data_IF_956478671875
#
_entry.id   IF_956478671875
#
_cell.length_a   1.000
_cell.length_b   1.000
_cell.length_c   1.000
_cell.angle_alpha   90.00
_cell.angle_beta   90.00
_cell.angle_gamma   90.00
#
_symmetry.space_group_name_H-M   'P 1'
#
loop_
_entity.id
_entity.type
_entity.pdbx_description
1 polymer ?
#
# COMPACT_ATOMS: atom_id res chain seq x y z
N UNK A 1 48.00 14.56 -6.99
CA UNK A 1 47.24 15.66 -5.76
C UNK A 1 45.83 16.28 -6.80
N UNK A 2 44.77 15.32 -6.39
CA UNK A 2 43.52 15.37 -7.02
C UNK A 2 42.63 15.98 -5.73
N UNK A 3 41.75 17.16 -6.04
CA UNK A 3 41.35 18.47 -5.37
C UNK A 3 40.30 17.31 -4.90
N UNK A 4 40.09 17.57 -3.38
CA UNK A 4 38.77 16.67 -2.89
C UNK A 4 37.23 17.04 -3.84
N UNK A 5 36.79 16.04 -3.87
CA UNK A 5 35.00 16.43 -4.49
C UNK A 5 34.56 17.63 -3.24
N UNK A 6 33.84 18.53 -3.81
CA UNK A 6 33.18 19.47 -3.11
C UNK A 6 32.17 18.76 -2.65
N UNK A 7 31.71 18.66 -1.38
CA UNK A 7 30.63 18.18 -0.53
C UNK A 7 29.13 18.46 -1.11
N UNK A 8 28.44 17.18 -1.31
CA UNK A 8 26.88 17.68 -2.19
C UNK A 8 26.18 18.49 -1.30
N UNK A 9 25.43 19.52 -1.88
CA UNK A 9 24.55 19.98 -1.16
C UNK A 9 23.47 19.55 -0.61
N UNK A 10 22.80 19.73 0.83
CA UNK A 10 22.19 19.28 1.67
C UNK A 10 20.75 19.21 0.63
N UNK A 11 20.04 17.92 0.74
CA UNK A 11 19.01 17.86 -0.16
C UNK A 11 18.06 18.95 0.62
N UNK A 12 16.94 19.55 -0.58
CA UNK A 12 16.21 20.35 -0.34
C UNK A 12 14.82 19.69 0.97
N UNK A 13 14.71 20.32 2.34
CA UNK A 13 13.99 19.64 2.69
C UNK A 13 12.70 19.83 2.61
N UNK A 14 11.82 18.40 2.84
CA UNK A 14 10.72 17.74 2.41
C UNK A 14 9.54 18.73 2.62
N UNK A 15 8.75 18.85 1.79
CA UNK A 15 7.75 19.50 1.82
C UNK A 15 6.47 18.90 2.10
N UNK A 16 6.11 18.73 3.71
CA UNK A 16 4.97 18.36 4.18
C UNK A 16 4.13 18.84 4.50
N UNK A 17 3.20 19.65 3.23
CA UNK A 17 1.89 20.34 2.80
C UNK A 17 1.69 19.97 1.99
N UNK A 18 0.43 19.86 1.52
CA UNK A 18 -0.23 19.31 0.10
C UNK A 18 -0.43 20.67 -0.61
N UNK A 19 -0.33 20.68 -1.70
CA UNK A 19 -0.39 21.70 -2.45
C UNK A 19 -2.35 21.64 -2.82
N UNK A 20 -2.72 22.33 -3.45
CA UNK A 20 -4.10 22.91 -3.92
C UNK A 20 -4.75 21.70 -4.41
N UNK A 21 -4.01 21.01 -6.33
CA UNK A 21 -3.93 20.39 -6.36
C UNK A 21 -4.12 18.65 -5.83
N UNK A 22 -3.30 18.58 -4.92
CA UNK A 22 -3.38 17.22 -3.98
C UNK A 22 -4.59 17.34 -2.87
N UNK A 23 -5.38 18.73 -2.33
CA UNK A 23 -6.16 18.93 -1.66
C UNK A 23 -7.67 18.74 -2.28
N UNK A 24 -7.48 19.08 -3.72
CA UNK A 24 -8.65 18.76 -4.74
C UNK A 24 -8.77 17.75 -4.74
N UNK A 25 -7.66 16.76 -4.95
CA UNK A 25 -7.59 15.31 -4.92
C UNK A 25 -7.85 14.35 -3.86
N UNK A 26 -7.66 14.52 -3.19
CA UNK A 26 -7.91 14.30 -1.41
C UNK A 26 -9.39 14.80 -1.05
N UNK A 27 -9.96 15.40 -1.54
CA UNK A 27 -11.40 16.11 -1.15
C UNK A 27 -12.62 15.31 -2.42
N UNK A 28 -11.62 15.10 -3.19
CA UNK A 28 -12.68 14.08 -4.74
C UNK A 28 -12.49 12.67 -4.09
N UNK A 29 -11.39 11.67 -3.65
CA UNK A 29 -11.57 10.60 -3.33
C UNK A 29 -12.50 10.98 -1.97
N UNK A 30 -11.81 11.39 -1.14
CA UNK A 30 -12.59 11.68 -0.04
C UNK A 30 -14.47 11.30 0.53
N UNK A 31 -14.98 12.19 -0.96
CA UNK A 31 -16.47 12.45 -1.07
C UNK A 31 -16.85 11.13 -1.25
N UNK A 32 -16.31 10.51 -2.27
CA UNK A 32 -16.22 9.55 -3.35
C UNK A 32 -16.81 8.30 -2.45
N UNK A 33 -15.65 7.93 -1.22
CA UNK A 33 -15.64 6.73 -0.41
C UNK A 33 -16.35 7.22 1.19
N UNK A 34 -16.94 8.68 1.00
CA UNK A 34 -18.37 8.76 2.23
C UNK A 34 -19.55 8.39 1.89
N UNK A 35 -19.46 8.23 0.11
CA UNK A 35 -20.95 8.19 0.03
C UNK A 35 -20.49 6.85 -0.40
N UNK A 36 -19.96 5.86 -0.69
CA UNK A 36 -20.02 4.50 -1.25
C UNK A 36 -19.32 3.64 -0.76
N UNK A 37 -18.48 3.47 0.70
CA UNK A 37 -17.26 2.84 1.17
C UNK A 37 -17.90 2.93 2.54
N UNK A 38 -19.09 2.68 2.95
CA UNK A 38 -19.61 2.39 4.38
C UNK A 38 -19.20 1.23 5.01
N UNK A 39 -18.86 1.30 6.08
CA UNK A 39 -18.29 -0.21 7.16
C UNK A 39 -19.28 -1.03 7.10
N UNK A 40 -20.99 -0.86 6.54
CA UNK A 40 -21.52 -2.19 6.30
C UNK A 40 -21.93 -2.70 5.37
N UNK A 41 -21.43 -2.25 4.02
CA UNK A 41 -21.31 -2.87 2.72
C UNK A 41 -20.26 -3.28 2.74
N UNK A 42 -18.51 -2.78 3.06
CA UNK A 42 -17.46 -3.27 3.38
C UNK A 42 -17.70 -4.70 4.11
N UNK A 43 -18.29 -4.84 5.21
CA UNK A 43 -18.52 -6.47 6.15
C UNK A 43 -19.13 -7.22 5.12
N UNK A 44 -20.57 -7.17 4.74
CA UNK A 44 -21.13 -7.53 3.95
C UNK A 44 -20.50 -8.09 2.52
N UNK A 45 -19.85 -7.29 1.78
CA UNK A 45 -18.80 -7.76 0.31
C UNK A 45 -17.65 -8.80 1.05
N UNK A 46 -16.85 -8.33 1.99
CA UNK A 46 -15.44 -9.41 2.84
C UNK A 46 -16.36 -10.95 3.12
N UNK A 47 -17.52 -11.07 3.17
CA UNK A 47 -18.26 -11.79 3.92
C UNK A 47 -18.56 -13.08 2.66
N UNK A 48 -19.14 -12.19 1.77
CA UNK A 48 -19.86 -12.67 0.07
C UNK A 48 -19.21 -13.71 -0.54
N UNK A 49 -17.51 -13.53 0.02
CA UNK A 49 -16.55 -14.34 -1.27
C UNK A 49 -16.30 -13.75 -2.52
N UNK A 50 -16.65 -12.39 -2.34
CA UNK A 50 -16.53 -11.56 -3.82
C UNK A 50 -15.48 -10.08 -2.87
N UNK A 51 -14.26 -10.10 -2.19
CA UNK A 51 -13.94 -9.10 -1.40
C UNK A 51 -14.09 -7.53 -2.12
N UNK A 52 -13.29 -7.61 -3.42
CA UNK A 52 -13.55 -6.38 -4.28
C UNK A 52 -14.46 -5.65 -4.39
N UNK A 53 -14.28 -4.37 -4.14
CA UNK A 53 -15.54 -3.46 -5.30
C UNK A 53 -15.00 -3.06 -6.65
N UNK A 54 -15.76 -3.84 -7.76
CA UNK A 54 -16.02 -3.28 -8.98
C UNK A 54 -16.20 -1.91 -9.84
N UNK A 55 -17.42 -1.40 -8.70
CA UNK A 55 -17.70 -0.37 -8.74
C UNK A 55 -17.08 0.75 -8.37
N UNK A 56 -16.66 0.50 -7.28
CA UNK A 56 -15.59 1.28 -6.61
C UNK A 56 -14.59 1.89 -7.52
N UNK A 57 -13.71 0.47 -7.58
CA UNK A 57 -12.72 0.70 -8.41
C UNK A 57 -12.47 1.03 -9.77
N UNK A 58 -13.80 1.00 -10.53
CA UNK A 58 -14.18 1.85 -12.06
C UNK A 58 -14.22 3.14 -11.44
N UNK A 59 -14.92 3.76 -10.89
CA UNK A 59 -15.27 5.23 -10.11
C UNK A 59 -13.65 5.52 -9.81
N UNK A 60 -13.27 5.22 -9.26
CA UNK A 60 -11.62 5.70 -8.80
C UNK A 60 -10.84 6.07 -9.89
N UNK A 61 -10.48 4.54 -10.35
CA UNK A 61 -9.69 4.39 -11.18
C UNK A 61 -9.73 5.09 -12.40
N UNK A 62 -10.98 5.03 -13.19
CA UNK A 62 -11.31 5.31 -14.57
C UNK A 62 -11.96 7.01 -14.30
N UNK A 63 -12.90 6.99 -13.72
CA UNK A 63 -13.65 8.49 -13.81
C UNK A 63 -12.70 9.42 -13.34
N UNK A 64 -12.34 8.76 -11.65
CA UNK A 64 -10.82 10.03 -11.06
C UNK A 64 -9.77 9.71 -12.10
N UNK A 65 -9.53 8.89 -12.62
CA UNK A 65 -8.57 8.65 -12.88
C UNK A 65 -7.13 7.95 -12.30
N UNK A 66 -7.48 8.00 -11.05
CA UNK A 66 -6.69 7.57 -10.30
C UNK A 66 -5.48 6.62 -10.47
N UNK A 67 -5.72 5.36 -11.39
CA UNK A 67 -5.24 4.60 -11.60
C UNK A 67 -3.88 4.65 -12.30
N UNK A 68 -4.10 6.06 -13.28
CA UNK A 68 -2.71 6.18 -14.31
C UNK A 68 -2.23 7.60 -13.56
N UNK A 69 -2.17 7.50 -12.35
CA UNK A 69 -1.65 9.30 -11.63
C UNK A 69 0.09 8.73 -11.69
N UNK A 70 0.49 7.48 -11.35
CA UNK A 70 2.10 7.27 -11.50
C UNK A 70 2.46 6.63 -12.98
N UNK A 71 1.47 7.03 -13.65
CA UNK A 71 1.91 6.71 -15.66
C UNK A 71 1.80 8.03 -16.36
N UNK A 72 3.12 8.09 -17.18
CA UNK A 72 3.51 9.61 -17.89
C UNK A 72 2.58 9.72 -18.74
N UNK A 73 2.41 10.90 -19.00
CA UNK A 73 1.65 11.05 -19.90
C UNK A 73 1.94 10.65 -21.57
N UNK A 74 3.12 10.37 -21.86
CA UNK A 74 3.52 9.47 -23.17
C UNK A 74 2.65 8.27 -23.06
N UNK A 75 2.30 7.96 -21.94
CA UNK A 75 2.09 6.26 -22.08
C UNK A 75 0.27 6.25 -21.84
N UNK A 76 -0.30 7.20 -21.97
CA UNK A 76 -1.81 7.10 -21.42
C UNK A 76 -1.87 7.70 -20.26
N UNK A 77 -1.01 8.04 -19.02
CA UNK A 77 -1.27 8.38 -17.56
C UNK A 77 -1.94 9.80 -17.50
N UNK A 78 -1.51 10.29 -16.21
CA UNK A 78 -1.81 11.58 -15.78
C UNK A 78 -0.44 12.05 -15.39
N UNK A 79 0.56 11.83 -15.15
CA UNK A 79 2.23 12.03 -15.10
C UNK A 79 2.18 12.77 -13.81
N UNK A 80 1.34 12.50 -12.66
CA UNK A 80 1.58 12.49 -11.76
C UNK A 80 2.64 12.10 -10.42
N UNK A 81 2.67 12.14 -9.17
CA UNK A 81 3.77 11.84 -8.63
C UNK A 81 3.25 11.10 -7.73
N UNK A 82 4.20 10.60 -6.74
CA UNK A 82 4.18 9.87 -5.92
C UNK A 82 3.40 10.05 -4.72
N UNK A 83 3.42 11.71 -5.01
CA UNK A 83 2.64 12.28 -3.45
C UNK A 83 0.87 12.55 -3.80
N UNK A 84 0.55 12.60 -4.89
CA UNK A 84 -0.76 11.93 -5.34
C UNK A 84 -1.48 10.71 -5.15
N UNK A 85 -0.59 9.68 -5.56
CA UNK A 85 -0.87 8.01 -4.89
C UNK A 85 -0.53 8.43 -3.35
N UNK A 86 0.25 8.64 -2.56
CA UNK A 86 -0.02 8.62 -1.14
C UNK A 86 -1.35 9.40 -0.88
N UNK A 87 -1.49 10.79 -1.30
CA UNK A 87 -3.30 11.20 -1.10
C UNK A 87 -4.24 9.88 -1.18
N UNK A 88 -4.24 9.23 -2.56
CA UNK A 88 -4.89 8.35 -2.63
C UNK A 88 -5.15 7.50 -1.38
N UNK A 89 -4.39 6.54 -1.01
CA UNK A 89 -3.77 5.86 -0.85
C UNK A 89 -4.14 6.04 1.28
N UNK A 90 -4.28 7.08 1.51
CA UNK A 90 -4.38 7.61 3.12
C UNK A 90 -5.87 8.17 3.35
N UNK A 91 -6.63 8.03 2.15
CA UNK A 91 -8.31 8.22 2.18
C UNK A 91 -8.52 7.03 1.96
N UNK A 92 -8.03 5.82 0.90
CA UNK A 92 -8.35 4.56 1.03
C UNK A 92 -7.98 3.94 2.37
N UNK A 93 -7.06 4.28 2.97
CA UNK A 93 -6.84 3.21 4.59
C UNK A 93 -7.71 4.13 5.64
N UNK A 94 -8.13 5.14 5.42
CA UNK A 94 -9.23 5.82 6.17
C UNK A 94 -10.56 5.21 6.35
N UNK A 95 -10.72 4.34 4.75
CA UNK A 95 -12.39 3.63 4.71
C UNK A 95 -12.01 2.33 4.47
N UNK A 96 -11.02 1.85 4.85
CA UNK A 96 -10.51 0.28 4.83
C UNK A 96 -10.83 0.00 3.14
N UNK A 97 -10.79 0.86 2.11
CA UNK A 97 -11.59 0.49 0.93
C UNK A 97 -10.86 -1.03 -0.13
N UNK A 98 -12.23 -2.05 -0.48
CA UNK A 98 -11.43 -3.19 -0.75
C UNK A 98 -11.64 -2.84 -2.44
N UNK A 99 -10.25 -2.01 -2.58
CA UNK A 99 -9.93 -1.99 -4.36
C UNK A 99 -8.88 -2.52 -4.18
N UNK A 100 -8.19 -2.65 -5.57
CA UNK A 100 -6.92 -3.13 -5.74
C UNK A 100 -5.77 -2.36 -5.99
N UNK A 101 -6.05 -1.09 -5.37
CA UNK A 101 -5.02 0.34 -5.55
C UNK A 101 -3.35 -0.04 -5.42
N UNK A 102 -3.41 -0.36 -4.19
CA UNK A 102 -2.10 -0.60 -3.78
C UNK A 102 -1.01 -1.16 -4.92
N UNK A 103 -1.79 -1.98 -5.09
CA UNK A 103 -1.44 -4.11 -6.38
C UNK A 103 -1.19 -3.36 -7.29
N UNK A 104 -2.33 -2.70 -7.75
CA UNK A 104 -2.33 -2.51 -9.52
C UNK A 104 -1.92 -1.01 -9.73
N UNK A 105 -2.85 -0.25 -9.41
CA UNK A 105 -1.93 1.62 -9.61
C UNK A 105 -0.80 2.07 -8.80
N UNK A 106 -0.12 1.11 -7.61
CA UNK A 106 1.08 1.46 -7.91
C UNK A 106 1.84 0.12 -7.49
N UNK A 107 2.23 -0.75 -6.91
CA UNK A 107 3.04 -2.21 -7.60
C UNK A 107 3.50 -2.31 -9.33
N UNK A 108 2.47 -2.91 -9.29
CA UNK A 108 2.36 -3.01 -10.89
C UNK A 108 2.79 -2.08 -11.57
N UNK A 109 2.21 -1.22 -11.44
CA UNK A 109 2.64 0.24 -12.58
C UNK A 109 4.26 0.27 -12.47
N UNK A 110 4.54 0.58 -10.90
CA UNK A 110 6.45 0.61 -10.87
C UNK A 110 6.82 -0.44 -11.42
N UNK A 111 6.85 -1.83 -10.91
CA UNK A 111 7.06 -2.91 -12.02
C UNK A 111 7.60 -2.78 -13.78
N UNK A 112 6.50 -2.14 -14.49
CA UNK A 112 6.16 -1.73 -15.54
C UNK A 112 7.38 -0.62 -16.12
N UNK A 113 6.76 0.27 -15.29
CA UNK A 113 7.76 1.47 -15.31
C UNK A 113 9.33 1.26 -15.01
N UNK A 114 9.46 0.20 -14.83
CA UNK A 114 11.32 0.04 -13.91
C UNK A 114 11.32 -0.92 -14.94
N UNK A 115 10.66 -1.63 -15.95
CA UNK A 115 11.08 -2.46 -17.41
C UNK A 115 11.77 -1.01 -18.07
N UNK A 116 10.75 -0.36 -18.48
CA UNK A 116 11.22 0.51 -19.45
C UNK A 116 10.92 -0.24 -20.75
N UNK A 117 10.18 -1.26 -21.26
CA UNK A 117 10.29 -2.02 -22.68
C UNK A 117 9.44 -1.52 -23.19
N UNK A 118 9.48 -2.14 -24.51
CA UNK A 118 8.36 -1.98 -25.69
C UNK A 118 7.39 -3.15 -25.12
N UNK A 119 7.64 -3.94 -24.83
CA UNK A 119 6.60 -4.88 -24.74
C UNK A 119 6.11 -5.16 -23.12
N UNK A 120 6.77 -4.34 -22.47
CA UNK A 120 5.35 -3.64 -21.11
C UNK A 120 4.81 -2.28 -21.02
N UNK A 121 5.04 -1.93 -22.73
CA UNK A 121 4.46 -0.22 -22.38
C UNK A 121 2.69 -0.39 -22.80
N UNK A 122 2.66 -1.38 -23.85
CA UNK A 122 0.98 -1.21 -23.91
C UNK A 122 -0.11 -1.69 -22.66
N UNK A 123 0.61 -2.68 -22.00
CA UNK A 123 -0.12 -3.20 -20.83
C UNK A 123 -0.41 -1.94 -19.48
N UNK A 124 1.31 -1.25 -19.95
CA UNK A 124 1.56 -0.09 -18.94
C UNK A 124 -0.23 0.92 -19.39
N UNK A 125 -0.06 1.10 -20.51
CA UNK A 125 -1.43 2.31 -20.85
C UNK A 125 -3.02 1.55 -20.19
N UNK A 126 -2.72 -0.20 -20.87
CA UNK A 126 -3.98 -0.43 -20.30
C UNK A 126 -4.15 -0.25 -19.05
N UNK A 127 -3.47 -0.38 -17.65
CA UNK A 127 -3.25 -0.46 -16.56
C UNK A 127 -3.55 1.16 -16.34
N UNK A 128 -2.89 2.21 -16.92
CA UNK A 128 -3.35 3.57 -16.70
C UNK A 128 -4.90 3.92 -16.96
N UNK A 129 -5.56 3.13 -18.02
CA UNK A 129 -7.31 3.41 -18.14
C UNK A 129 -7.54 2.73 -16.78
N UNK A 130 -7.04 2.62 -16.43
CA UNK A 130 -8.22 2.13 -15.16
C UNK A 130 -8.94 0.50 -15.47
N UNK A 131 -8.71 0.15 -16.67
CA UNK A 131 -9.62 -0.82 -17.19
C UNK A 131 -8.96 -2.38 -16.94
N UNK A 132 -7.66 -2.17 -16.42
CA UNK A 132 -6.94 -3.57 -16.89
C UNK A 132 -6.27 -3.66 -15.09
N UNK A 133 -6.86 -4.25 -14.50
CA UNK A 133 -6.14 -5.05 -13.32
C UNK A 133 -4.94 -5.60 -13.20
N UNK A 134 -3.59 -5.15 -12.50
CA UNK A 134 -2.85 -5.69 -13.02
C UNK A 134 -2.52 -6.51 -11.20
N UNK A 135 -1.89 -7.64 -10.64
CA UNK A 135 -1.30 -8.13 -9.77
C UNK A 135 0.14 -8.65 -9.83
N UNK A 136 1.18 -8.29 -9.35
CA UNK A 136 2.49 -8.61 -9.15
C UNK A 136 2.56 -9.95 -8.47
N UNK A 137 2.86 -11.15 -9.03
CA UNK A 137 3.08 -12.47 -8.48
C UNK A 137 3.85 -12.32 -7.16
N UNK A 138 3.96 -11.95 -6.45
CA UNK A 138 5.01 -11.89 -4.60
C UNK A 138 4.27 -11.79 -3.45
N UNK A 139 4.78 -12.67 -3.11
CA UNK A 139 4.02 -12.79 -1.30
C UNK A 139 3.95 -10.98 -1.01
N UNK A 140 3.02 -10.84 -0.45
CA UNK A 140 2.79 -9.42 0.06
C UNK A 140 3.62 -8.98 0.97
N UNK A 141 4.09 -10.08 1.83
CA UNK A 141 5.04 -9.77 2.95
C UNK A 141 6.23 -9.27 2.43
N UNK A 142 6.78 -9.34 1.42
CA UNK A 142 7.98 -9.13 0.57
C UNK A 142 8.89 -7.88 0.52
N UNK A 143 9.78 -7.40 1.58
CA UNK A 143 10.11 -6.49 2.19
C UNK A 143 11.26 -5.87 0.84
N UNK A 144 11.32 -4.13 0.99
CA UNK A 144 12.39 -3.85 0.11
C UNK A 144 14.15 -4.34 0.58
N UNK A 145 14.77 -4.53 -0.21
CA UNK A 145 16.30 -5.26 -0.06
C UNK A 145 16.21 -6.38 0.29
N UNK A 146 14.81 -7.16 0.31
CA UNK A 146 15.17 -8.94 0.60
C UNK A 146 15.52 -9.39 -0.78
N UNK A 147 15.67 -10.61 -0.53
CA UNK A 147 16.40 -11.53 -1.56
C UNK A 147 14.99 -11.96 -2.22
N UNK A 148 14.64 -11.47 -3.48
CA UNK A 148 13.88 -11.64 -4.59
C UNK A 148 13.47 -13.84 -4.89
N UNK A 149 12.29 -14.10 -3.97
CA UNK A 149 11.85 -15.23 -4.60
C UNK A 149 12.12 -15.47 -6.37
N UNK A 150 12.62 -16.94 -6.35
CA UNK A 150 12.43 -17.23 -7.72
C UNK A 150 11.39 -18.61 -7.95
N UNK A 151 10.37 -19.02 -7.40
CA UNK A 151 9.52 -19.84 -7.32
C UNK A 151 9.18 -20.64 -8.68
N UNK A 152 8.95 -19.28 -9.73
CA UNK A 152 8.55 -19.98 -10.85
C UNK A 152 9.93 -20.37 -12.01
N UNK A 153 9.75 -21.17 -12.83
CA UNK A 153 10.83 -21.59 -13.55
C UNK A 153 10.22 -21.34 -15.15
N UNK A 154 10.97 -20.98 -16.21
CA UNK A 154 10.47 -20.84 -17.40
C UNK A 154 11.07 -22.43 -18.15
N UNK A 155 10.46 -23.34 -18.57
CA UNK A 155 11.02 -24.82 -19.37
C UNK A 155 11.20 -24.11 -20.41
N UNK A 156 10.98 -22.87 -21.19
CA UNK A 156 11.91 -22.51 -22.37
C UNK A 156 10.58 -22.14 -23.05
N UNK A 157 10.68 -20.84 -24.13
CA UNK A 157 9.50 -20.37 -24.45
C UNK A 157 8.40 -19.40 -24.11
N UNK A 158 8.92 -18.93 -22.89
CA UNK A 158 7.60 -18.34 -22.25
C UNK A 158 6.69 -19.32 -21.62
N UNK A 159 6.56 -20.91 -21.06
CA UNK A 159 6.09 -21.98 -20.36
C UNK A 159 6.55 -22.06 -19.09
N UNK A 160 5.56 -21.56 -18.09
CA UNK A 160 6.00 -21.44 -17.10
C UNK A 160 5.46 -22.14 -15.74
N UNK A 161 6.24 -22.64 -14.88
CA UNK A 161 6.11 -23.63 -13.70
C UNK A 161 6.58 -23.16 -12.64
N UNK A 162 5.93 -23.31 -11.60
CA UNK A 162 5.91 -22.81 -10.05
C UNK A 162 4.18 -22.56 -9.43
N UNK A 163 4.72 -22.23 -8.03
CA UNK A 163 3.59 -21.46 -7.38
C UNK A 163 4.15 -20.02 -6.01
N UNK A 164 3.34 -19.30 -6.08
CA UNK A 164 3.81 -18.15 -5.60
C UNK A 164 2.40 -18.12 -4.64
N UNK A 165 2.11 -18.09 -3.20
CA UNK A 165 1.79 -17.84 -2.02
C UNK A 165 1.52 -16.23 -1.79
N UNK A 166 0.16 -16.17 -0.86
CA UNK A 166 0.36 -14.83 -0.96
C UNK A 166 0.50 -14.12 -1.41
N UNK A 167 -0.20 -13.96 -1.96
CA UNK A 167 -0.22 -12.75 -3.87
C UNK A 167 -1.29 -11.96 -3.20
N UNK A 168 -1.69 -10.68 -2.78
CA UNK A 168 -2.53 -10.11 -2.85
C UNK A 168 -2.94 -9.46 -4.08
N UNK A 169 -4.18 -9.56 -4.36
CA UNK A 169 -5.64 -8.71 -4.65
C UNK A 169 -5.32 -9.82 -6.21
N UNK A 170 -4.59 -11.42 -6.54
CA UNK A 170 -4.63 -12.18 -7.73
C UNK A 170 -5.96 -12.22 -7.92
N UNK A 171 -7.02 -12.57 -7.04
CA UNK A 171 -8.67 -13.10 -7.25
C UNK A 171 -9.43 -11.46 -7.98
N UNK A 172 -8.73 -10.71 -8.43
CA UNK A 172 -9.37 -9.74 -8.92
C UNK A 172 -8.41 -9.17 -10.13
N UNK A 173 -7.18 -10.01 -10.25
CA UNK A 173 -6.68 -9.21 -11.41
C UNK A 173 -6.86 -10.26 -13.07
N UNK A 174 -6.76 -8.95 -13.93
CA UNK A 174 -6.91 -9.53 -15.39
C UNK A 174 -5.52 -10.04 -15.63
N UNK A 175 -4.45 -9.45 -15.11
CA UNK A 175 -3.06 -10.13 -15.64
C UNK A 175 -2.00 -10.17 -14.28
N UNK A 176 -1.43 -11.29 -14.46
CA UNK A 176 -0.46 -11.46 -13.38
C UNK A 176 1.05 -11.46 -14.27
N UNK A 177 1.88 -10.46 -12.72
CA UNK A 177 3.03 -9.96 -13.33
C UNK A 177 3.97 -10.71 -12.66
N UNK A 178 4.54 -11.82 -13.19
CA UNK A 178 5.23 -13.57 -12.87
C UNK A 178 6.76 -12.98 -13.05
N UNK A 179 7.54 -12.90 -11.67
CA UNK A 179 8.73 -13.59 -11.58
C UNK A 179 9.50 -14.53 -12.35
N UNK A 180 9.83 -14.77 -13.01
CA UNK A 180 10.74 -16.02 -13.31
C UNK A 180 12.41 -16.02 -13.17
N UNK A 181 13.19 -17.36 -13.39
CA UNK A 181 14.07 -17.44 -13.21
C UNK A 181 14.88 -16.61 -14.76
N UNK A 182 13.73 -16.94 -15.75
CA UNK A 182 14.49 -15.75 -16.86
C UNK A 182 14.36 -14.75 -17.24
N UNK A 183 13.31 -14.07 -16.19
CA UNK A 183 12.64 -12.61 -16.53
C UNK A 183 11.26 -12.60 -15.98
N UNK A 184 11.09 -11.42 -16.38
CA UNK A 184 9.94 -10.74 -16.14
C UNK A 184 8.48 -11.31 -17.06
N UNK A 185 7.17 -11.80 -16.99
CA UNK A 185 6.28 -12.14 -17.69
C UNK A 185 5.07 -11.88 -17.40
N UNK A 186 4.10 -11.17 -18.56
CA UNK A 186 2.51 -11.03 -18.65
C UNK A 186 2.20 -12.45 -18.56
N UNK A 187 1.33 -12.81 -17.59
CA UNK A 187 0.35 -13.75 -17.49
C UNK A 187 -1.27 -13.63 -17.38
N UNK A 188 -2.36 -14.24 -18.38
CA UNK A 188 -3.33 -13.38 -17.69
C UNK A 188 -3.92 -14.35 -16.65
N UNK A 189 -4.87 -13.92 -16.08
CA UNK A 189 -4.99 -14.39 -14.98
C UNK A 189 -5.90 -15.72 -15.21
N UNK A 190 -6.63 -15.72 -16.16
CA UNK A 190 -7.68 -16.96 -16.20
C UNK A 190 -6.98 -17.65 -16.82
N UNK A 191 -5.30 -17.89 -17.23
CA UNK A 191 -4.72 -19.27 -17.42
C UNK A 191 -4.09 -19.73 -16.23
N UNK A 192 -3.77 -18.95 -15.20
CA UNK A 192 -3.38 -19.61 -14.07
C UNK A 192 -4.67 -20.11 -13.14
N UNK A 193 -4.05 -20.78 -12.00
CA UNK A 193 -4.89 -21.51 -10.81
C UNK A 193 -4.21 -20.15 -9.99
N UNK A 194 -5.82 -19.54 -9.75
CA UNK A 194 -5.63 -18.87 -8.56
C UNK A 194 -6.80 -19.33 -7.09
N UNK A 195 -6.03 -19.62 -6.28
CA UNK A 195 -6.31 -20.20 -5.31
C UNK A 195 -6.99 -19.09 -4.07
N UNK A 196 -8.29 -18.63 -3.40
CA UNK A 196 -8.18 -17.87 -3.00
C UNK A 196 -7.60 -18.31 -1.00
N UNK A 197 -6.86 -17.72 -0.24
CA UNK A 197 -6.58 -17.51 0.78
C UNK A 197 -7.22 -17.26 1.73
N UNK A 198 -7.41 -17.62 3.11
CA UNK A 198 -8.85 -16.87 4.29
C UNK A 198 -7.28 -15.86 5.21
N UNK A 199 -7.19 -14.54 4.45
CA UNK A 199 -6.43 -13.63 5.11
C UNK A 199 -7.45 -12.80 6.63
N UNK A 200 -6.21 -12.22 7.11
CA UNK A 200 -6.95 -12.24 8.64
C UNK A 200 -7.35 -10.76 8.25
N UNK A 201 -7.24 -9.60 7.37
CA UNK A 201 -7.72 -8.83 6.72
C UNK A 201 -8.54 -9.40 5.45
N UNK A 202 -9.69 -9.63 5.45
CA UNK A 202 -10.93 -9.87 4.24
C UNK A 202 -10.98 -8.82 3.16
N UNK A 203 -10.93 -7.21 3.72
CA UNK A 203 -10.70 -6.27 2.39
C UNK A 203 -9.58 -6.08 1.65
N UNK A 204 -8.39 -6.91 2.05
CA UNK A 204 -7.50 -7.20 1.39
C UNK A 204 -7.09 -8.79 0.68
N UNK A 205 -8.26 -9.20 -0.02
CA UNK A 205 -7.91 -10.31 -0.30
C UNK A 205 -6.32 -10.97 -0.57
N UNK A 206 -5.90 -12.43 -0.04
CA UNK A 206 -4.60 -13.12 -0.58
C UNK A 206 -4.93 -13.92 -1.35
N UNK A 207 -4.04 -14.78 -2.69
CA UNK A 207 -4.44 -15.68 -3.01
C UNK A 207 -2.74 -16.30 -3.38
N UNK A 208 -2.81 -18.12 -3.54
CA UNK A 208 -2.29 -18.64 -4.13
C UNK A 208 -2.16 -18.76 -5.71
N UNK A 209 -0.89 -18.34 -6.17
CA UNK A 209 -0.92 -18.25 -7.97
C UNK A 209 -0.40 -19.51 -8.24
N UNK A 210 -1.01 -20.61 -9.17
CA UNK A 210 0.06 -21.68 -9.73
C UNK A 210 0.11 -22.06 -10.94
N UNK A 211 1.18 -22.02 -11.38
CA UNK A 211 1.12 -22.10 -13.02
C UNK A 211 1.68 -23.56 -13.21
N UNK A 212 1.06 -24.00 -14.09
CA UNK A 212 1.37 -25.20 -14.55
C UNK A 212 1.51 -25.55 -16.26
N UNK A 213 2.75 -25.22 -16.74
CA UNK A 213 2.83 -24.96 -18.06
C UNK A 213 2.64 -24.13 -18.60
N UNK A 214 2.17 -23.17 -17.98
CA UNK A 214 1.26 -21.71 -18.38
C UNK A 214 2.15 -20.87 -19.11
N UNK A 215 1.46 -20.47 -20.42
CA UNK A 215 2.50 -19.53 -21.27
C UNK A 215 2.08 -17.68 -20.79
N UNK A 216 3.58 -17.66 -20.72
CA UNK A 216 3.56 -15.85 -20.26
C UNK A 216 4.65 -15.04 -21.56
N UNK A 217 3.77 -13.73 -21.36
CA UNK A 217 4.43 -12.70 -22.86
C UNK A 217 5.88 -12.27 -21.75
N UNK A 218 7.56 -12.73 -22.31
CA UNK A 218 7.99 -12.19 -21.63
C UNK A 218 8.36 -10.45 -21.91
N UNK A 219 8.18 -9.41 -20.31
CA UNK A 219 8.33 -8.44 -20.29
C UNK A 219 9.77 -7.98 -20.29
N UNK A 220 10.85 -8.60 -19.72
CA UNK A 220 11.73 -8.10 -19.77
C UNK A 220 12.92 -9.20 -18.61
N UNK A 221 14.37 -8.90 -19.16
CA UNK A 221 15.28 -9.41 -19.13
C UNK A 221 15.44 -9.60 -17.06
N UNK A 222 16.05 -10.69 -17.40
CA UNK A 222 16.40 -11.19 -15.73
C UNK A 222 16.76 -10.11 -14.85
N UNK A 223 17.76 -9.43 -14.96
CA UNK A 223 18.78 -8.51 -14.22
C UNK A 223 17.68 -7.07 -14.05
N UNK A 224 17.05 -6.50 -15.29
CA UNK A 224 15.99 -5.34 -15.34
C UNK A 224 14.67 -5.97 -14.63
N UNK A 225 13.89 -7.08 -14.65
CA UNK A 225 13.13 -7.71 -13.82
C UNK A 225 13.08 -7.38 -12.44
N UNK A 226 14.36 -7.94 -12.06
CA UNK A 226 15.16 -8.05 -10.25
C UNK A 226 14.72 -6.65 -10.25
N UNK A 227 15.86 -6.13 -10.84
CA UNK A 227 15.51 -3.89 -10.76
C UNK A 227 13.96 -3.58 -10.14
N UNK A 228 13.33 -4.06 -11.06
CA UNK A 228 12.27 -3.04 -11.53
C UNK A 228 10.94 -3.52 -10.22
N UNK A 229 11.28 -5.26 -10.29
CA UNK A 229 10.52 -5.84 -8.51
C UNK A 229 11.15 -4.98 -7.43
N UNK A 230 12.05 -4.80 -7.04
CA UNK A 230 12.76 -4.09 -6.25
C UNK A 230 12.77 -2.43 -5.77
N UNK A 231 12.61 -2.00 -6.92
CA UNK A 231 12.51 -0.74 -7.00
C UNK A 231 10.74 -0.41 -6.76
N UNK A 232 10.00 -1.02 -7.37
CA UNK A 232 8.73 -0.95 -6.82
C UNK A 232 8.48 -1.79 -5.20
N UNK A 233 8.61 -2.64 -4.70
CA UNK A 233 8.59 -2.65 -3.86
C UNK A 233 8.86 -1.54 -2.77
N UNK A 234 9.92 -0.97 -2.76
CA UNK A 234 10.76 0.21 -2.36
C UNK A 234 9.31 1.47 -2.56
N UNK A 235 9.16 1.92 -3.50
CA UNK A 235 7.65 2.43 -3.63
C UNK A 235 6.35 2.50 -3.14
N UNK A 236 5.86 1.20 -3.37
CA UNK A 236 5.25 0.79 -2.03
C UNK A 236 4.78 0.53 -0.85
N UNK A 237 6.07 -0.04 -0.53
CA UNK A 237 6.21 0.19 0.91
C UNK A 237 6.45 1.71 1.13
N UNK A 238 6.57 2.83 0.97
CA UNK A 238 6.81 4.01 1.43
C UNK A 238 5.55 4.82 0.97
N UNK A 239 4.58 4.35 0.13
CA UNK A 239 3.16 4.78 -0.33
C UNK A 239 2.32 4.23 0.84
N UNK A 240 2.55 2.75 1.52
CA UNK A 240 1.56 2.29 2.18
C UNK A 240 1.26 2.50 3.31
N UNK A 241 2.74 3.62 3.88
CA UNK A 241 2.82 4.35 5.22
C UNK A 241 1.57 5.24 5.36
N UNK A 242 1.35 5.76 4.28
CA UNK A 242 0.00 6.78 3.93
C UNK A 242 -1.27 6.20 3.82
N UNK A 243 -1.46 4.69 3.83
CA UNK A 243 -2.52 4.06 4.00
C UNK A 243 -2.72 3.73 5.61
N UNK A 244 -1.55 3.63 5.93
CA UNK A 244 -1.49 3.10 7.76
C UNK A 244 -1.55 4.72 8.30
N UNK A 245 -1.37 5.69 8.38
CA UNK A 245 -1.84 7.57 8.45
C UNK A 245 -3.19 7.20 8.25
N UNK A 246 -3.93 7.28 7.26
CA UNK A 246 -5.40 6.99 7.13
C UNK A 246 -6.19 6.02 7.75
N UNK A 247 -5.58 4.55 8.06
CA UNK A 247 -6.02 3.93 9.01
C UNK A 247 -5.81 4.61 10.67
N UNK A 248 -4.97 5.03 11.48
CA UNK A 248 -4.63 5.51 12.77
C UNK A 248 -5.89 7.16 12.29
N UNK A 249 -5.74 7.61 11.52
CA UNK A 249 -6.43 8.93 11.59
C UNK A 249 -7.90 8.65 12.34
N UNK A 250 -8.83 7.66 11.33
CA UNK A 250 -9.83 7.35 11.43
C UNK A 250 -10.23 6.43 13.09
N UNK A 251 -9.11 5.69 13.42
CA UNK A 251 -9.08 5.16 14.58
C UNK A 251 -9.69 5.85 15.50
N UNK A 252 -8.62 7.35 15.51
CA UNK A 252 -8.37 8.28 16.63
C UNK A 252 -9.76 8.73 16.55
N UNK A 253 -10.07 9.42 15.44
CA UNK A 253 -11.16 10.31 15.12
C UNK A 253 -12.99 9.64 15.53
N UNK A 254 -12.98 8.52 15.67
CA UNK A 254 -14.14 7.80 15.90
C UNK A 254 -13.84 7.75 17.35
N UNK A 255 -12.88 7.16 17.78
CA UNK A 255 -12.54 7.00 19.18
C UNK A 255 -13.02 8.05 20.17
N UNK A 256 -12.32 9.57 19.90
CA UNK A 256 -12.66 10.74 20.18
C UNK A 256 -14.05 11.30 20.16
N UNK A 257 -14.99 10.82 18.77
CA UNK A 257 -16.18 11.28 18.95
C UNK A 257 -17.15 10.11 19.61
N UNK A 258 -16.61 8.74 19.95
CA UNK A 258 -17.17 7.88 20.88
C UNK A 258 -17.17 8.12 22.25
N UNK A 259 -15.57 8.58 23.05
CA UNK A 259 -15.60 9.15 24.22
C UNK A 259 -16.15 10.41 24.43
N UNK A 260 -16.50 11.29 23.82
CA UNK A 260 -17.24 12.67 23.93
C UNK A 260 -18.54 11.99 23.88
N UNK A 261 -19.70 11.03 23.24
CA UNK A 261 -20.81 10.97 23.31
C UNK A 261 -21.16 10.15 24.29
N UNK A 262 -20.33 9.11 25.04
CA UNK A 262 -20.24 8.23 25.94
C UNK A 262 -20.24 8.81 26.98
N UNK A 263 -21.91 8.72 27.98
CA UNK A 263 -21.91 9.02 29.28
C UNK A 263 -21.72 8.01 30.68
N UNK A 264 -20.38 8.25 31.55
CA UNK A 264 -20.39 7.58 33.05
C UNK A 264 -20.18 8.16 33.97
N UNK A 265 -20.83 7.64 35.01
CA UNK A 265 -20.17 8.66 36.76
C UNK A 265 -20.69 10.28 36.16
N UNK A 266 -21.89 10.59 35.80
CA UNK A 266 -22.91 11.40 35.21
C UNK A 266 -22.13 12.78 34.20
N UNK A 267 -20.59 12.09 33.70
CA UNK A 267 -20.12 12.81 32.65
C UNK A 267 -19.54 11.99 31.63
N UNK A 268 -19.58 12.94 30.56
CA UNK A 268 -18.74 11.81 29.14
C UNK A 268 -17.40 11.39 30.10
N UNK A 269 -17.34 10.03 29.01
CA UNK A 269 -16.16 9.51 29.64
C UNK A 269 -14.66 9.99 29.36
N UNK A 270 -14.85 10.92 28.14
CA UNK A 270 -13.69 11.34 27.68
C UNK A 270 -13.11 12.52 28.41
N UNK A 271 -13.94 13.18 29.23
CA UNK A 271 -13.60 13.95 30.64
C UNK A 271 -12.38 13.33 31.58
N UNK A 272 -12.26 12.23 31.76
CA UNK A 272 -11.31 11.59 32.46
C UNK A 272 -9.95 11.57 31.97
N UNK A 273 -8.99 12.05 32.94
CA UNK A 273 -7.88 12.73 32.28
C UNK A 273 -6.61 11.54 31.95
N UNK A 274 -6.96 10.81 32.44
CA UNK A 274 -6.33 9.16 31.80
C UNK A 274 -6.57 9.21 30.13
N UNK A 275 -7.78 9.21 29.97
CA UNK A 275 -8.50 9.03 28.41
C UNK A 275 -7.86 9.87 28.14
N UNK A 276 -7.82 11.29 28.18
CA UNK A 276 -7.07 12.53 27.78
C UNK A 276 -5.98 12.42 27.01
N UNK A 277 -5.22 12.07 28.32
CA UNK A 277 -4.17 11.83 28.42
C UNK A 277 -3.24 10.56 27.00
N UNK A 278 -4.02 9.88 27.15
CA UNK A 278 -4.12 8.52 25.85
C UNK A 278 -4.44 9.08 24.53
N UNK A 279 -5.45 9.49 24.60
CA UNK A 279 -5.57 10.18 22.94
C UNK A 279 -4.88 11.37 22.70
N UNK A 280 -4.49 12.06 23.41
CA UNK A 280 -3.15 12.93 23.32
C UNK A 280 -2.57 12.51 22.28
N UNK A 281 -1.64 11.21 23.34
CA UNK A 281 -0.65 10.73 22.55
C UNK A 281 -0.65 10.07 21.20
N UNK A 282 -2.12 9.37 21.26
CA UNK A 282 -2.10 8.89 20.10
C UNK A 282 -2.03 10.31 19.08
N UNK A 283 -2.75 10.98 19.98
CA UNK A 283 -2.99 12.01 18.35
C UNK A 283 -1.70 12.84 17.67
N UNK A 284 -0.45 13.15 18.74
CA UNK A 284 0.90 12.77 18.35
C UNK A 284 1.67 12.17 17.75
N UNK A 285 1.01 10.67 18.12
CA UNK A 285 2.12 9.19 17.27
C UNK A 285 1.68 9.24 15.80
N UNK A 286 0.27 9.85 15.59
CA UNK A 286 -0.52 10.04 14.16
C UNK A 286 0.18 10.91 13.60
N UNK A 287 0.15 12.69 13.97
CA UNK A 287 0.55 13.60 13.65
C UNK A 287 2.10 13.13 13.17
N UNK A 288 2.68 12.90 13.92
CA UNK A 288 4.33 12.36 13.65
C UNK A 288 4.35 11.04 12.23
N UNK A 289 3.40 10.48 12.48
CA UNK A 289 3.48 9.89 11.56
C UNK A 289 2.71 9.72 9.86
N UNK A 290 1.92 10.89 9.88
CA UNK A 290 1.89 11.86 8.55
C UNK A 290 2.65 12.39 8.36
N UNK A 291 3.45 13.01 9.25
CA UNK A 291 4.92 14.03 8.37
C UNK A 291 6.17 12.90 7.73
N UNK A 292 6.21 11.61 8.95
CA UNK A 292 6.91 10.40 8.41
C UNK A 292 6.57 9.83 6.83
N UNK A 293 5.43 9.77 6.57
CA UNK A 293 4.69 8.92 5.39
C UNK A 293 4.45 10.08 4.17
N UNK A 294 4.43 11.71 4.18
CA UNK A 294 4.54 12.81 3.54
C UNK A 294 6.30 12.44 2.82
N UNK A 295 7.13 12.56 4.07
CA UNK A 295 8.44 12.98 3.84
C UNK A 295 8.89 11.62 2.66
N UNK A 296 8.00 10.14 2.81
CA UNK A 296 8.53 9.42 2.61
C UNK A 296 8.04 9.54 0.93
N UNK A 297 6.98 9.82 0.53
CA UNK A 297 6.15 10.12 -0.68
C UNK A 297 7.20 11.39 -1.22
N UNK A 298 7.05 12.49 -0.49
CA UNK A 298 8.28 13.57 -1.29
C UNK A 298 9.49 13.08 -1.58
N UNK A 299 9.96 12.27 -1.04
CA UNK A 299 11.63 12.03 -1.54
C UNK A 299 11.38 10.46 -2.70
N UNK A 300 10.69 9.76 -2.91
CA UNK A 300 10.00 9.14 -3.81
C UNK A 300 9.77 10.09 -5.22
N UNK A 301 8.39 10.72 -4.72
CA UNK A 301 8.72 11.63 -6.12
C UNK A 301 9.51 12.52 -6.78
N UNK A 302 10.90 13.33 -5.82
CA UNK A 302 12.05 13.53 -5.85
C UNK A 302 13.02 12.93 -6.89
N UNK A 303 12.74 11.45 -6.57
CA UNK A 303 13.95 10.55 -6.64
C UNK A 303 15.17 10.61 -6.08
N UNK A 304 14.55 11.19 -4.68
CA UNK A 304 15.66 11.51 -3.77
C UNK A 304 16.74 10.43 -3.28
N UNK A 305 18.27 10.35 -3.30
CA UNK A 305 19.24 9.81 -2.93
C UNK A 305 18.98 8.67 -1.97
N UNK A 306 17.94 9.34 -0.15
CA UNK A 306 18.09 8.88 0.77
C UNK A 306 16.65 8.33 0.88
N UNK A 307 15.90 8.32 -0.80
CA UNK A 307 14.22 7.33 -0.27
C UNK A 307 14.44 6.71 0.42
N UNK A 308 15.37 5.52 0.48
CA UNK A 308 15.70 4.07 0.90
C UNK A 308 15.27 4.35 2.17
N UNK A 309 16.39 5.30 2.90
CA UNK A 309 16.05 5.52 4.48
C UNK A 309 14.70 6.33 4.94
N UNK A 310 14.41 7.04 4.28
CA UNK A 310 13.17 7.97 4.34
C UNK A 310 11.73 6.99 4.36
N UNK A 311 11.71 6.18 3.44
CA UNK A 311 10.95 5.07 3.34
C UNK A 311 10.90 3.89 4.87
N UNK A 312 11.95 3.75 4.85
CA UNK A 312 12.22 2.85 5.74
C UNK A 312 12.05 3.11 7.28
N UNK A 313 12.11 4.33 7.51
CA UNK A 313 11.57 5.52 8.84
C UNK A 313 10.27 5.42 8.74
N UNK A 314 9.83 6.06 7.68
CA UNK A 314 8.39 5.78 7.63
C UNK A 314 7.51 4.41 7.77
N UNK A 315 7.79 3.32 7.75
CA UNK A 315 7.34 1.99 7.82
C UNK A 315 7.27 1.65 9.15
N UNK A 316 8.40 1.85 9.58
CA UNK A 316 9.31 1.39 11.06
C UNK A 316 8.48 2.24 12.02
N UNK A 317 7.74 3.30 11.38
CA UNK A 317 6.68 4.15 12.75
C UNK A 317 5.71 4.16 11.94
N UNK A 318 5.38 4.57 11.19
CA UNK A 318 3.65 4.43 10.50
C UNK A 318 2.64 3.11 11.11
N UNK A 319 3.79 1.71 10.68
CA UNK A 319 3.12 0.23 11.08
C UNK A 319 2.92 0.28 12.48
N UNK A 320 3.61 0.76 13.58
CA UNK A 320 3.37 0.64 14.89
C UNK A 320 1.99 1.66 15.39
N UNK A 321 2.17 2.93 14.89
CA UNK A 321 1.09 4.00 15.11
C UNK A 321 -0.62 3.07 14.75
N UNK A 322 -0.45 2.99 13.24
CA UNK A 322 -1.63 2.18 13.03
C UNK A 322 -2.24 0.99 13.89
N UNK A 323 -1.32 0.38 14.35
CA UNK A 323 -1.78 -0.73 14.80
C UNK A 323 -2.24 -0.62 16.54
N UNK A 324 -1.39 0.26 17.09
CA UNK A 324 -2.02 1.16 18.54
C UNK A 324 -3.46 1.72 18.01
N UNK A 325 -3.44 2.64 17.08
CA UNK A 325 -4.30 3.26 16.88
C UNK A 325 -5.73 2.38 16.69
N UNK A 326 -5.76 1.73 15.90
CA UNK A 326 -6.29 0.52 16.08
C UNK A 326 -7.14 0.08 17.45
N UNK A 327 -6.57 -0.57 18.14
CA UNK A 327 -5.97 -1.04 19.48
C UNK A 327 -6.91 -0.35 20.62
N UNK A 328 -6.06 1.15 20.72
CA UNK A 328 -7.03 2.22 21.33
C UNK A 328 -8.21 2.43 20.75
N UNK A 329 -8.44 2.24 19.97
CA UNK A 329 -10.20 2.41 19.22
C UNK A 329 -11.08 1.50 19.71
N UNK A 330 -10.29 0.03 19.49
CA UNK A 330 -11.30 -1.10 19.74
C UNK A 330 -11.18 -1.27 21.59
N UNK A 331 -10.47 -1.15 22.37
CA UNK A 331 -9.86 -0.84 23.56
C UNK A 331 -11.41 0.40 24.37
N UNK A 332 -11.36 1.45 23.91
CA UNK A 332 -12.09 2.99 24.48
C UNK A 332 -13.50 2.83 23.90
N UNK A 333 -13.91 1.94 22.83
CA UNK A 333 -15.42 1.53 22.38
C UNK A 333 -16.13 0.72 23.92
N UNK A 334 -15.21 -0.32 24.28
CA UNK A 334 -15.39 -0.88 25.12
C UNK A 334 -15.90 -2.45 24.46
N UNK A 335 -17.16 -3.11 25.20
CA UNK A 335 -17.63 -3.54 24.62
C UNK A 335 -18.27 -3.88 22.89
N UNK A 336 -18.83 -2.83 22.64
CA UNK A 336 -19.22 -2.65 21.30
C UNK A 336 -17.46 -2.68 20.49
N UNK A 337 -16.69 -2.32 20.68
CA UNK A 337 -15.77 -2.16 20.04
C UNK A 337 -15.10 -3.59 19.85
N UNK A 338 -15.55 -4.73 20.20
CA UNK A 338 -15.04 -5.84 20.07
C UNK A 338 -15.95 -6.90 19.28
N UNK A 339 -17.76 -6.10 19.33
CA UNK A 339 -18.57 -6.71 18.35
C UNK A 339 -18.33 -6.57 16.74
N UNK A 340 -18.78 -7.83 16.01
CA UNK A 340 -19.06 -7.27 14.75
C UNK A 340 -19.95 -5.97 14.05
N UNK A 341 -20.57 -5.95 14.95
CA UNK A 341 -21.65 -4.15 14.93
C UNK A 341 -20.67 -2.86 14.85
N UNK A 342 -19.55 -2.95 15.62
CA UNK A 342 -18.75 -2.01 14.94
C UNK A 342 -17.36 -1.72 14.33
N UNK A 343 -16.91 -1.05 13.40
CA UNK A 343 -16.25 -1.08 11.81
C UNK A 343 -14.88 -1.34 12.70
N UNK A 344 -14.26 -0.85 14.16
CA UNK A 344 -13.14 -0.99 14.21
C UNK A 344 -12.21 -2.36 14.24
N UNK A 345 -13.03 -3.72 14.09
CA UNK A 345 -12.67 -4.64 14.21
C UNK A 345 -11.92 -4.71 12.17
N UNK A 346 -12.56 -3.83 11.77
CA UNK A 346 -11.96 -3.85 10.07
C UNK A 346 -10.85 -3.13 10.01
N UNK A 347 -10.78 -1.82 10.73
CA UNK A 347 -9.51 -1.28 10.88
C UNK A 347 -8.39 -1.75 11.88
N UNK A 348 -8.67 -2.53 12.62
CA UNK A 348 -7.93 -3.33 13.32
C UNK A 348 -6.94 -4.71 12.43
N UNK A 349 -7.98 -5.26 11.64
CA UNK A 349 -7.53 -6.57 10.55
C UNK A 349 -6.42 -6.04 10.07
N UNK A 350 -7.10 -5.27 9.20
CA UNK A 350 -6.16 -4.06 7.86
C UNK A 350 -5.00 -3.35 8.32
N UNK A 351 -4.52 -2.77 9.62
CA UNK A 351 -3.56 -2.77 10.25
C UNK A 351 -2.58 -3.62 10.71
N UNK A 352 -3.05 -4.80 11.00
CA UNK A 352 -2.22 -5.84 11.38
C UNK A 352 -1.68 -6.39 10.62
N UNK A 353 -2.37 -6.91 9.11
CA UNK A 353 -2.10 -7.09 7.81
C UNK A 353 -0.96 -6.21 7.83
N UNK A 354 -1.06 -5.17 7.47
CA UNK A 354 -0.39 -3.68 7.29
C UNK A 354 1.33 -4.00 7.57
N UNK A 355 0.98 -4.28 9.12
CA UNK A 355 2.19 -4.00 9.66
C UNK A 355 3.05 -5.61 9.24
N UNK A 356 2.92 -6.37 8.64
CA UNK A 356 3.62 -7.80 8.05
C UNK A 356 3.77 -7.34 6.39
N UNK A 357 2.79 -6.29 5.73
CA UNK A 357 3.25 -6.09 4.35
C UNK A 357 4.37 -5.40 3.79
N UNK A 358 5.00 -5.56 2.85
CA UNK A 358 6.43 -5.22 2.57
C UNK A 358 7.40 -4.85 3.61
N UNK A 359 7.35 -6.09 4.45
CA UNK A 359 8.29 -6.10 5.34
C UNK A 359 7.73 -5.27 6.80
N UNK A 360 8.06 -5.90 7.84
CA UNK A 360 7.70 -5.55 9.66
C UNK A 360 8.59 -4.28 9.88
N UNK A 361 7.97 -3.49 10.56
CA UNK A 361 8.54 -2.48 11.61
C UNK A 361 10.05 -3.19 11.91
N UNK A 362 9.86 -4.73 12.77
CA UNK A 362 11.44 -5.17 12.91
C UNK A 362 12.60 -5.05 11.83
N UNK A 363 12.58 -5.14 10.25
CA UNK A 363 13.22 -5.12 9.21
C UNK A 363 13.62 -3.45 8.74
N UNK A 364 12.55 -2.90 8.95
CA UNK A 364 12.67 -1.79 8.29
C UNK A 364 13.31 -0.75 9.33
N UNK A 365 13.41 -1.17 10.47
CA UNK A 365 14.51 -0.72 11.57
C UNK A 365 15.74 -1.11 11.40
N UNK A 366 16.11 -2.43 11.05
CA UNK A 366 17.32 -3.10 10.64
C UNK A 366 18.27 -2.08 9.59
N UNK A 367 17.00 -1.82 8.10
CA UNK A 367 17.47 -0.84 7.06
C UNK A 367 17.86 0.45 7.96
N UNK A 368 17.29 0.74 8.57
CA UNK A 368 17.38 2.04 9.25
C UNK A 368 19.14 2.51 10.15
N UNK A 369 19.05 1.42 10.57
CA UNK A 369 20.24 0.86 11.51
C UNK A 369 21.17 0.74 10.07
N UNK A 370 21.39 -0.03 9.53
CA UNK A 370 22.72 -0.29 8.46
C UNK A 370 22.91 1.08 7.74
N UNK A 371 21.65 2.09 7.31
CA UNK A 371 21.74 3.59 6.63
C UNK A 371 22.47 4.40 7.54
N UNK A 372 22.47 4.03 8.63
CA UNK A 372 23.51 4.71 9.96
C UNK A 372 24.61 4.53 10.66
N UNK A 373 25.25 3.80 9.53
CA UNK A 373 26.16 2.78 9.84
C UNK A 373 26.54 2.27 11.58
N UNK A 374 25.18 1.41 12.10
CA UNK A 374 25.21 1.10 13.61
C UNK A 374 25.83 -0.10 13.40
N UNK A 375 26.75 -0.02 14.78
CA UNK A 375 27.34 -1.59 14.55
C UNK A 375 26.16 -2.85 14.71
N UNK A 376 26.39 -3.77 14.06
CA UNK A 376 25.35 -5.27 14.25
C UNK A 376 25.45 -5.34 15.98
N UNK A 377 24.33 -6.27 16.65
CA UNK A 377 24.30 -6.32 17.95
C UNK A 377 25.44 -7.35 18.43
#
# INVERSE_FOLDING_TARGET
MTAPTPPTPPAAPADLLYSEAEEELRAAVRSLLADRCDAKGILARAESGRPHDPALWHTLAVEIGTAGLLVPEKLGGLGAGHREAAVVLEELGRAVAPVPYLTSAVLATEILLGCDTAEAAPLLAELASGRTVCAPAVPLTLAPGARLPAPVRDAGGGILTGTVSAVADAVAADVLLVLADTGLYAVPAAQARVTPLVPLDLTRPLATVTLEATPGTRLADPATARAAVAGALLCAAGLLASEQVGLAEWCLTETVGHVRGRYQFNRPVGSFQALKHRLARLWLDVASARAAARAAADALAAGAPDAPLTVAVAQAYCSGVAVRAAEECVQLHGGIGMTWEHPAHLYLKRAKADSLALGTAGHHRGLVADFAELPAP
#
